data_IF_714559439715
#
_entry.id   IF_714559439715
#
_cell.length_a   1.000
_cell.length_b   1.000
_cell.length_c   1.000
_cell.angle_alpha   90.00
_cell.angle_beta   90.00
_cell.angle_gamma   90.00
#
_symmetry.space_group_name_H-M   'P 1'
#
loop_
_entity.id
_entity.type
_entity.pdbx_description
1 polymer ?
#
# COMPACT_ATOMS: atom_id res chain seq x y z
N UNK A 1 27.77 12.13 -23.81
CA UNK A 1 26.90 11.73 -22.59
C UNK A 1 26.08 10.65 -22.70
N UNK A 2 26.43 9.55 -22.69
CA UNK A 2 25.67 7.98 -23.18
C UNK A 2 25.77 6.93 -21.53
N UNK A 3 26.61 7.80 -20.67
CA UNK A 3 27.26 6.82 -19.51
C UNK A 3 26.37 7.45 -18.38
N UNK A 4 26.02 8.61 -18.37
CA UNK A 4 24.84 8.79 -17.02
C UNK A 4 23.52 7.67 -17.11
N UNK A 5 22.84 7.28 -18.41
CA UNK A 5 21.55 6.50 -17.95
C UNK A 5 21.71 5.02 -17.48
N UNK A 6 23.03 4.72 -17.94
CA UNK A 6 23.09 3.17 -17.32
C UNK A 6 23.09 3.16 -15.75
N UNK A 7 23.45 4.39 -14.78
CA UNK A 7 23.74 4.18 -13.92
C UNK A 7 22.62 4.37 -13.19
N UNK A 8 21.43 5.29 -13.27
CA UNK A 8 20.42 5.34 -12.50
C UNK A 8 19.70 4.01 -12.61
N UNK A 9 19.29 3.66 -14.16
CA UNK A 9 18.27 2.76 -14.06
C UNK A 9 19.24 1.24 -13.39
N UNK A 10 20.09 1.02 -13.17
CA UNK A 10 20.92 -0.03 -12.37
C UNK A 10 20.62 0.47 -10.71
N UNK A 11 20.71 1.46 -10.37
CA UNK A 11 20.64 1.77 -8.79
C UNK A 11 19.29 1.31 -8.37
N UNK A 12 18.64 1.77 -8.95
CA UNK A 12 17.06 1.66 -9.01
C UNK A 12 16.20 0.26 -8.86
N UNK A 13 16.90 -0.44 -10.27
CA UNK A 13 16.75 -1.73 -10.17
C UNK A 13 17.57 -3.05 -8.68
N UNK A 14 18.50 -2.36 -8.27
CA UNK A 14 18.80 -2.85 -7.12
C UNK A 14 18.18 -2.49 -5.72
N UNK A 15 17.45 -1.69 -5.94
CA UNK A 15 17.17 -1.00 -4.61
C UNK A 15 15.90 -1.13 -4.47
N UNK A 16 15.01 -1.78 -5.38
CA UNK A 16 13.89 -2.72 -5.31
C UNK A 16 14.03 -3.81 -4.98
N UNK A 17 15.33 -4.61 -5.37
CA UNK A 17 15.55 -5.72 -5.02
C UNK A 17 15.82 -6.17 -3.69
N UNK A 18 16.16 -5.31 -3.01
CA UNK A 18 16.46 -5.17 -1.56
C UNK A 18 15.26 -5.34 -0.82
N UNK A 19 14.47 -4.57 -1.61
CA UNK A 19 12.93 -4.42 -0.94
C UNK A 19 12.31 -6.45 -1.13
N UNK A 20 12.46 -6.64 -1.87
CA UNK A 20 11.89 -7.64 -2.18
C UNK A 20 12.68 -8.77 -1.54
N UNK A 21 13.83 -8.96 -1.41
CA UNK A 21 14.73 -9.75 -0.52
C UNK A 21 14.59 -9.59 1.18
N UNK A 22 13.94 -8.02 1.28
CA UNK A 22 12.79 -7.99 2.68
C UNK A 22 12.39 -8.86 3.14
N UNK A 23 11.42 -8.38 2.21
CA UNK A 23 9.91 -9.51 2.01
C UNK A 23 10.10 -10.83 2.18
N UNK A 24 10.94 -11.25 1.02
CA UNK A 24 11.80 -12.54 1.56
C UNK A 24 11.64 -13.42 2.85
N UNK A 25 12.83 -12.13 3.30
CA UNK A 25 13.16 -12.51 4.62
C UNK A 25 12.29 -12.22 5.96
N UNK A 26 11.35 -11.97 5.43
CA UNK A 26 10.53 -11.68 6.68
C UNK A 26 9.04 -12.46 6.81
N UNK A 27 9.02 -13.14 4.83
CA UNK A 27 8.41 -14.12 5.03
C UNK A 27 8.93 -15.79 5.74
N UNK A 28 10.45 -15.62 5.53
CA UNK A 28 11.02 -16.75 5.88
C UNK A 28 10.98 -16.98 7.67
N UNK A 29 11.46 -15.39 8.19
CA UNK A 29 11.52 -15.18 9.42
C UNK A 29 9.39 -15.81 10.06
N UNK A 30 8.50 -15.61 9.31
CA UNK A 30 7.12 -15.98 9.47
C UNK A 30 7.32 -17.42 9.99
N UNK A 31 7.71 -17.82 9.06
CA UNK A 31 7.34 -19.62 8.93
C UNK A 31 8.94 -20.07 10.00
N UNK A 32 9.82 -19.32 10.42
CA UNK A 32 10.78 -20.00 11.44
C UNK A 32 10.49 -19.91 12.87
N UNK A 33 9.82 -18.42 13.14
CA UNK A 33 9.41 -18.33 14.51
C UNK A 33 8.29 -17.52 14.79
N UNK A 34 7.54 -17.67 14.11
CA UNK A 34 6.20 -17.72 14.06
C UNK A 34 5.40 -16.35 13.60
N UNK A 35 4.44 -15.97 13.33
CA UNK A 35 3.89 -14.10 12.91
C UNK A 35 4.25 -13.59 13.95
N UNK A 36 4.07 -13.53 15.23
CA UNK A 36 3.63 -12.24 15.90
C UNK A 36 5.29 -11.96 16.14
N UNK A 37 6.47 -12.82 16.55
CA UNK A 37 7.92 -12.57 16.35
C UNK A 37 8.26 -12.21 15.19
N UNK A 38 8.22 -12.13 14.04
CA UNK A 38 8.22 -11.87 12.35
C UNK A 38 8.12 -10.54 12.23
N UNK A 39 6.64 -10.30 13.14
CA UNK A 39 6.36 -9.03 12.60
C UNK A 39 7.03 -8.25 13.47
N UNK A 40 7.23 -8.02 14.94
CA UNK A 40 7.85 -7.02 15.31
C UNK A 40 9.40 -6.98 15.27
N UNK A 41 9.65 -7.87 14.75
CA UNK A 41 11.14 -7.54 14.27
C UNK A 41 11.39 -6.62 12.95
N UNK A 42 10.51 -7.16 11.98
CA UNK A 42 10.16 -6.50 10.37
C UNK A 42 9.70 -5.40 11.06
N UNK A 43 8.45 -4.88 11.51
CA UNK A 43 8.15 -3.56 11.99
C UNK A 43 9.08 -2.42 12.18
N UNK A 44 8.75 -0.77 11.65
CA UNK A 44 9.78 -0.06 12.72
C UNK A 44 9.00 0.24 14.06
N UNK A 45 9.36 0.92 14.50
CA UNK A 45 9.12 0.88 16.20
C UNK A 45 8.03 2.06 16.16
N UNK A 46 8.11 3.04 15.08
CA UNK A 46 6.62 3.64 14.87
C UNK A 46 5.34 3.27 13.77
N UNK A 47 5.80 1.60 13.29
CA UNK A 47 5.00 1.07 12.23
C UNK A 47 3.71 1.83 12.76
N UNK A 48 2.71 1.48 11.80
CA UNK A 48 1.33 1.40 12.22
C UNK A 48 0.75 0.48 11.26
N UNK A 49 -0.22 0.00 11.58
CA UNK A 49 -1.18 -1.52 10.93
C UNK A 49 -3.02 -0.79 11.75
N UNK A 50 -3.73 -1.39 11.27
CA UNK A 50 -5.36 -0.98 11.34
C UNK A 50 -6.05 -2.18 11.89
N UNK A 51 -6.58 -1.95 13.25
CA UNK A 51 -7.22 -3.06 14.21
C UNK A 51 -8.35 -2.69 15.24
N UNK A 52 -9.34 -2.11 14.81
CA UNK A 52 -9.81 -1.89 13.52
C UNK A 52 -9.48 -0.04 12.98
N UNK A 53 -9.23 0.67 13.83
CA UNK A 53 -8.59 1.96 13.89
C UNK A 53 -7.05 1.77 13.19
N UNK A 54 -6.67 2.94 13.68
CA UNK A 54 -5.03 2.87 13.53
C UNK A 54 -4.33 2.74 14.85
N UNK A 55 -3.58 2.02 15.12
CA UNK A 55 -2.36 1.19 16.22
C UNK A 55 -0.62 1.26 15.76
N UNK A 56 -0.47 1.37 16.92
CA UNK A 56 1.26 0.45 16.73
C UNK A 56 1.12 -0.83 16.23
N UNK A 57 2.19 -0.67 15.42
CA UNK A 57 1.89 -2.49 14.95
C UNK A 57 2.34 -3.09 16.02
N UNK A 58 4.02 -2.69 16.10
CA UNK A 58 4.72 -3.72 17.27
C UNK A 58 4.03 -3.62 18.48
N UNK A 59 3.20 -3.06 18.99
CA UNK A 59 2.72 -2.95 20.12
C UNK A 59 1.55 -4.30 19.97
N UNK A 60 0.63 -3.61 19.27
CA UNK A 60 -0.15 -4.45 18.66
C UNK A 60 0.01 -6.53 18.82
N UNK A 61 0.89 -6.35 17.44
CA UNK A 61 1.44 -7.82 18.03
C UNK A 61 2.39 -8.29 18.88
N UNK A 62 3.04 -7.50 19.68
CA UNK A 62 3.14 -8.11 21.11
C UNK A 62 2.55 -8.12 22.30
N UNK A 63 1.11 -7.97 22.06
CA UNK A 63 0.01 -8.06 22.92
C UNK A 63 -0.74 -9.34 22.30
N UNK A 64 -0.49 -9.77 21.02
CA UNK A 64 -1.41 -11.21 20.40
C UNK A 64 -0.78 -12.19 21.43
N UNK A 65 -1.70 -12.81 21.86
CA UNK A 65 -1.21 -14.46 22.27
C UNK A 65 -0.62 -15.19 21.22
N UNK A 66 0.49 -16.26 21.06
CA UNK A 66 0.72 -17.10 20.56
C UNK A 66 -0.14 -17.79 19.90
N UNK A 67 -0.30 -17.94 18.35
CA UNK A 67 -1.03 -18.85 17.17
C UNK A 67 -0.34 -19.43 16.26
N UNK A 68 -0.96 -21.00 16.14
CA UNK A 68 -0.59 -21.92 15.54
C UNK A 68 -1.02 -21.12 13.85
N UNK A 69 -1.33 -20.18 13.28
CA UNK A 69 -1.62 -19.47 11.89
C UNK A 69 -0.46 -19.51 11.27
N UNK A 70 -0.70 -19.96 10.00
CA UNK A 70 0.46 -20.06 8.93
C UNK A 70 -0.08 -18.72 8.13
N UNK A 71 0.96 -17.79 7.72
CA UNK A 71 0.78 -16.73 6.83
C UNK A 71 2.34 -16.82 5.45
N UNK A 72 1.78 -17.06 4.65
CA UNK A 72 2.38 -16.89 3.28
C UNK A 72 2.10 -15.45 2.15
N UNK A 73 3.60 -15.27 1.64
CA UNK A 73 2.85 -14.08 0.53
C UNK A 73 3.95 -13.88 -0.53
N UNK A 74 3.69 -13.49 -1.59
CA UNK A 74 4.60 -12.94 -2.59
C UNK A 74 4.27 -11.38 -3.03
N UNK A 75 5.40 -10.81 -2.96
CA UNK A 75 5.21 -9.55 -3.39
C UNK A 75 5.17 -9.62 -5.14
N UNK A 76 3.88 -8.97 -5.76
CA UNK A 76 3.91 -8.65 -7.29
C UNK A 76 4.29 -7.50 -7.62
N UNK A 77 4.57 -6.52 -6.82
CA UNK A 77 4.62 -5.14 -7.15
C UNK A 77 5.82 -4.36 -6.05
N UNK A 78 6.39 -3.62 -6.52
CA UNK A 78 7.30 -2.94 -5.71
C UNK A 78 7.78 -1.64 -6.19
N UNK A 79 7.94 -0.57 -5.44
CA UNK A 79 8.30 0.79 -6.31
C UNK A 79 9.06 1.49 -5.59
N UNK A 80 10.00 2.48 -5.60
CA UNK A 80 11.14 2.88 -4.47
C UNK A 80 11.22 4.44 -4.65
N UNK A 81 11.43 5.29 -3.67
CA UNK A 81 11.62 7.19 -3.94
C UNK A 81 12.57 6.69 -4.80
N UNK A 82 13.30 8.07 -5.93
CA UNK A 82 14.23 7.67 -5.99
C UNK A 82 15.58 7.96 -5.15
N UNK A 83 15.74 8.78 -3.93
CA UNK A 83 16.48 8.61 -3.13
C UNK A 83 16.93 7.18 -2.03
N UNK A 84 16.09 6.51 -2.35
CA UNK A 84 16.06 4.87 -1.61
C UNK A 84 15.58 5.22 -0.26
N UNK A 85 15.04 6.31 0.03
CA UNK A 85 14.43 6.51 1.30
C UNK A 85 12.93 5.80 1.99
N UNK A 86 11.94 5.98 0.90
CA UNK A 86 11.52 5.04 1.17
C UNK A 86 10.23 4.32 -0.02
N UNK A 87 9.98 3.25 -0.17
CA UNK A 87 9.13 2.47 -0.81
C UNK A 87 8.25 1.48 -0.32
N UNK A 88 7.17 0.98 -1.47
CA UNK A 88 6.33 0.09 -0.90
C UNK A 88 6.33 -1.02 -1.86
N UNK A 89 5.30 -2.15 -1.55
CA UNK A 89 5.23 -3.35 -2.10
C UNK A 89 3.62 -3.54 -1.98
N UNK A 90 3.47 -4.72 -3.11
CA UNK A 90 2.16 -4.91 -3.14
C UNK A 90 2.09 -6.65 -3.42
N UNK A 91 0.99 -7.16 -2.75
CA UNK A 91 1.36 -8.43 -2.99
C UNK A 91 0.20 -9.56 -2.46
N UNK A 92 -0.08 -10.81 -3.01
CA UNK A 92 -1.02 -11.35 -2.51
C UNK A 92 -0.70 -12.20 -1.00
N UNK A 93 -1.43 -12.57 -0.29
CA UNK A 93 -1.56 -13.55 0.54
C UNK A 93 -2.63 -14.20 1.11
N UNK A 94 -1.77 -15.45 1.76
CA UNK A 94 -3.02 -17.16 1.62
C UNK A 94 -2.24 -17.09 3.68
N UNK A 95 -3.22 -16.82 4.33
CA UNK A 95 -3.62 -16.88 5.74
C UNK A 95 -4.12 -18.59 6.02
N UNK A 96 -3.65 -19.08 6.83
CA UNK A 96 -3.95 -20.54 7.92
C UNK A 96 -4.85 -19.90 9.07
N UNK A 97 -6.07 -20.45 9.68
CA UNK A 97 -6.07 -20.20 11.30
C UNK A 97 -5.24 -21.60 11.85
N UNK A 98 -5.29 -22.59 11.44
CA UNK A 98 -5.08 -23.74 12.46
C UNK A 98 -3.53 -24.30 11.79
N UNK A 99 -2.76 -23.86 11.11
CA UNK A 99 -1.58 -23.87 11.01
C UNK A 99 -1.10 -23.98 9.46
N UNK A 100 -0.33 -24.06 8.74
CA UNK A 100 0.20 -25.09 7.28
C UNK A 100 -0.44 -25.51 6.49
N UNK A 101 -1.20 -26.87 7.60
CA UNK A 101 -1.75 -28.09 6.99
C UNK A 101 -3.53 -27.72 6.91
N UNK A 102 -3.64 -26.23 7.01
CA UNK A 102 -5.22 -25.92 7.37
C UNK A 102 -6.01 -25.95 6.02
N UNK A 103 -6.79 -26.97 5.76
CA UNK A 103 -7.69 -26.92 4.12
C UNK A 103 -8.40 -24.98 4.12
N UNK A 104 -8.90 -24.99 5.09
CA UNK A 104 -9.22 -23.31 4.91
C UNK A 104 -8.00 -22.30 4.90
N UNK A 105 -8.31 -21.98 3.66
CA UNK A 105 -7.25 -20.45 3.33
C UNK A 105 -8.29 -19.14 3.12
N UNK A 106 -8.09 -18.47 3.67
CA UNK A 106 -8.07 -16.50 3.49
C UNK A 106 -7.29 -15.97 2.44
N UNK A 107 -7.27 -15.58 1.54
CA UNK A 107 -7.20 -15.09 0.38
C UNK A 107 -6.86 -13.27 0.54
N UNK A 108 -5.52 -12.91 0.43
CA UNK A 108 -6.18 -11.30 0.79
C UNK A 108 -4.46 -10.66 -0.42
N UNK A 109 -4.70 -9.29 -0.98
CA UNK A 109 -3.46 -8.56 -0.86
C UNK A 109 -3.02 -7.61 0.33
N UNK A 110 -2.14 -7.41 0.48
CA UNK A 110 -1.79 -6.42 0.90
C UNK A 110 -0.38 -5.32 0.43
N UNK A 111 -0.51 -4.15 1.32
CA UNK A 111 0.25 -2.81 1.20
C UNK A 111 1.29 -2.29 1.98
N UNK A 112 2.32 -2.53 1.80
CA UNK A 112 3.15 -2.36 2.88
C UNK A 112 4.41 -1.05 2.82
N UNK A 113 4.10 -0.05 3.65
CA UNK A 113 5.62 1.10 3.36
C UNK A 113 6.81 0.78 3.92
N UNK A 114 7.70 1.00 3.46
CA UNK A 114 9.36 0.46 4.04
C UNK A 114 9.81 1.44 4.06
N UNK A 115 10.84 1.87 4.97
CA UNK A 115 11.65 3.23 5.34
C UNK A 115 12.57 2.99 5.55
N UNK A 116 13.63 2.89 4.75
CA UNK A 116 15.24 2.91 5.30
C UNK A 116 15.72 3.37 6.32
N UNK A 117 16.42 2.77 7.27
CA UNK A 117 16.71 2.70 8.54
C UNK A 117 18.22 3.51 8.45
N UNK A 118 18.93 3.94 9.69
CA UNK A 118 20.64 4.57 9.41
C UNK A 118 21.18 3.42 8.91
N UNK A 119 20.97 2.46 9.69
CA UNK A 119 21.70 0.85 9.58
C UNK A 119 21.92 0.27 7.37
N UNK A 120 20.81 1.29 7.10
CA UNK A 120 20.40 1.09 5.67
C UNK A 120 19.76 -0.57 5.59
N UNK A 121 18.94 -0.82 6.72
CA UNK A 121 17.56 -2.07 6.42
C UNK A 121 16.30 -1.18 6.24
N UNK A 122 15.49 -1.89 5.82
CA UNK A 122 14.23 -1.40 5.32
C UNK A 122 13.05 -2.09 6.46
N UNK A 123 12.54 -1.45 6.96
CA UNK A 123 11.45 -1.71 8.11
C UNK A 123 9.91 -1.21 7.73
N UNK A 124 9.01 -1.92 7.76
CA UNK A 124 7.64 -1.42 7.06
C UNK A 124 6.97 -0.55 8.39
N UNK A 125 6.79 0.70 7.81
CA UNK A 125 6.35 1.78 8.83
C UNK A 125 4.70 1.78 8.67
N UNK A 126 4.39 1.33 7.69
CA UNK A 126 2.85 0.49 7.90
C UNK A 126 2.33 -0.70 7.24
N UNK A 127 1.50 -1.24 7.44
CA UNK A 127 1.17 -2.20 6.45
C UNK A 127 -0.57 -2.41 6.47
N UNK A 128 -1.28 -2.70 5.83
CA UNK A 128 -2.88 -2.82 5.37
C UNK A 128 -2.72 -4.10 4.17
N UNK A 129 -3.82 -4.49 4.45
CA UNK A 129 -4.38 -5.22 3.61
C UNK A 129 -6.11 -5.77 3.71
N UNK A 130 -6.22 -6.11 2.57
CA UNK A 130 -7.64 -6.73 2.07
C UNK A 130 -7.61 -7.64 2.09
N UNK A 131 -9.24 -8.66 2.49
CA UNK A 131 -9.71 -9.84 1.74
C UNK A 131 -10.11 -10.13 0.77
N UNK A 132 -10.05 -10.86 -0.22
CA UNK A 132 -10.94 -11.39 -1.13
C UNK A 132 -11.38 -13.62 -1.66
N UNK A 133 -12.05 -13.24 -2.81
CA UNK A 133 -12.19 -14.76 -2.63
C UNK A 133 -10.83 -15.48 -3.38
N UNK A 134 -11.05 -16.89 -3.45
CA UNK A 134 -9.13 -16.91 -3.86
C UNK A 134 -9.57 -16.97 -5.54
N UNK A 135 -8.07 -16.38 -6.02
CA UNK A 135 -7.79 -15.27 -7.62
C UNK A 135 -8.03 -17.20 -7.76
N UNK A 136 -8.61 -16.78 -9.54
CA UNK A 136 -8.23 -17.26 -10.91
C UNK A 136 -6.91 -17.86 -11.13
N UNK A 137 -5.80 -17.16 -10.73
CA UNK A 137 -4.27 -17.65 -10.66
C UNK A 137 -3.78 -17.40 -10.15
N UNK A 138 -2.51 -18.27 -9.79
CA UNK A 138 -1.59 -18.01 -9.33
C UNK A 138 -1.02 -16.25 -9.69
N UNK A 139 -0.37 -15.80 -8.65
CA UNK A 139 0.29 -14.41 -9.02
C UNK A 139 1.47 -15.11 -9.69
N UNK A 140 2.22 -13.51 -10.90
CA UNK A 140 2.68 -13.49 -11.67
C UNK A 140 4.13 -13.04 -10.59
N UNK A 141 5.63 -13.08 -10.68
CA UNK A 141 6.81 -12.80 -10.93
C UNK A 141 6.44 -11.23 -10.33
N UNK A 142 7.24 -10.67 -9.42
CA UNK A 142 7.38 -9.00 -8.53
C UNK A 142 7.80 -8.47 -10.06
N UNK A 143 7.11 -7.50 -10.25
CA UNK A 143 7.47 -6.37 -11.33
C UNK A 143 8.05 -4.53 -10.48
N UNK A 144 8.39 -4.38 -10.99
CA UNK A 144 8.65 -2.72 -10.75
C UNK A 144 8.32 -1.78 -12.16
N UNK A 145 7.98 -0.29 -11.28
CA UNK A 145 7.92 0.44 -13.11
C UNK A 145 8.69 0.25 -13.78
N UNK A 146 8.80 0.52 -14.89
CA UNK A 146 9.87 0.33 -16.10
C UNK A 146 10.81 1.84 -16.08
N UNK A 147 10.10 2.98 -15.94
CA UNK A 147 11.14 4.22 -15.69
C UNK A 147 10.84 4.80 -14.48
N UNK A 148 12.23 4.82 -13.34
CA UNK A 148 11.97 5.90 -12.53
C UNK A 148 12.93 6.67 -13.09
N UNK A 149 12.84 7.62 -14.23
CA UNK A 149 13.11 9.12 -13.87
C UNK A 149 13.44 9.85 -12.38
N UNK A 150 14.46 10.17 -12.01
CA UNK A 150 14.27 11.17 -10.74
C UNK A 150 13.77 12.22 -11.88
N UNK A 151 12.63 12.86 -11.31
CA UNK A 151 11.51 13.97 -11.99
C UNK A 151 11.80 14.71 -11.14
N UNK A 152 11.80 16.32 -11.52
CA UNK A 152 11.97 17.35 -10.69
C UNK A 152 10.02 17.79 -11.08
N UNK A 153 9.77 18.09 -9.62
CA UNK A 153 8.56 19.25 -9.72
C UNK A 153 8.57 20.61 -9.93
N UNK A 154 8.22 20.58 -10.99
CA UNK A 154 8.38 22.62 -11.78
C UNK A 154 6.99 23.36 -11.09
N UNK A 155 6.27 22.68 -10.70
CA UNK A 155 5.03 23.40 -9.91
C UNK A 155 5.65 23.35 -8.26
N UNK A 156 6.36 22.91 -7.71
CA UNK A 156 6.70 23.12 -6.36
C UNK A 156 5.87 22.63 -5.35
N UNK A 157 4.34 21.92 -6.15
CA UNK A 157 3.42 21.07 -5.23
C UNK A 157 4.04 19.72 -4.41
N UNK A 158 3.98 19.45 -3.29
CA UNK A 158 3.95 18.57 -2.46
C UNK A 158 3.01 17.06 -2.89
N UNK A 159 3.80 16.35 -2.78
CA UNK A 159 2.36 15.13 -2.55
C UNK A 159 1.20 15.64 -1.95
N UNK A 160 1.57 16.02 -0.79
CA UNK A 160 0.28 16.16 0.27
C UNK A 160 -0.61 17.51 -0.15
N UNK A 161 -0.10 18.28 -0.76
CA UNK A 161 -0.89 19.20 -2.03
C UNK A 161 -1.62 18.80 -2.59
N UNK A 162 -0.38 18.21 -3.35
CA UNK A 162 -1.89 17.12 -4.38
C UNK A 162 -3.00 16.41 -3.83
N UNK A 163 -2.70 15.18 -2.70
CA UNK A 163 -3.14 14.82 -1.91
C UNK A 163 -4.82 15.61 -1.51
N UNK A 164 -4.58 17.11 -0.99
CA UNK A 164 -5.87 18.14 -0.75
C UNK A 164 -6.86 18.45 -1.60
N UNK A 165 -6.25 18.67 -3.06
CA UNK A 165 -6.80 19.04 -3.97
C UNK A 165 -7.02 17.55 -4.42
N UNK A 166 -6.90 16.38 -4.46
CA UNK A 166 -7.72 15.49 -4.80
C UNK A 166 -8.83 14.91 -3.92
N UNK A 167 -8.66 15.64 -2.70
CA UNK A 167 -9.89 14.95 -1.96
C UNK A 167 -10.76 16.03 -2.20
N UNK A 168 -10.52 17.35 -2.45
CA UNK A 168 -11.65 18.42 -2.84
C UNK A 168 -12.33 18.07 -4.11
N UNK A 169 -11.42 17.42 -5.33
CA UNK A 169 -12.12 17.08 -6.31
C UNK A 169 -13.20 15.62 -5.99
N UNK A 170 -12.62 15.26 -5.09
CA UNK A 170 -13.47 13.69 -5.04
C UNK A 170 -15.04 14.34 -4.66
N UNK A 171 -15.06 15.33 -3.72
CA UNK A 171 -16.20 15.49 -3.38
C UNK A 171 -17.64 16.02 -3.96
N UNK A 172 -16.73 16.45 -5.53
CA UNK A 172 -17.12 16.95 -6.28
C UNK A 172 -18.16 16.17 -6.99
N UNK A 173 -16.65 15.03 -7.33
CA UNK A 173 -16.88 14.01 -8.36
C UNK A 173 -16.38 13.19 -8.35
N UNK A 174 -16.55 11.84 -7.32
CA UNK A 174 -15.60 11.02 -6.98
C UNK A 174 -14.94 9.74 -8.47
N UNK A 175 -15.39 9.50 -9.70
CA UNK A 175 -14.80 9.06 -10.21
C UNK A 175 -14.16 10.07 -11.03
N UNK A 176 -14.80 11.03 -11.53
CA UNK A 176 -13.26 12.10 -12.34
C UNK A 176 -12.52 12.46 -11.60
N UNK A 177 -12.49 12.79 -10.00
CA UNK A 177 -11.21 12.75 -9.34
C UNK A 177 -9.90 11.64 -9.83
N UNK A 178 -10.68 10.55 -9.34
CA UNK A 178 -9.99 9.50 -9.62
C UNK A 178 -9.01 9.23 -11.16
N UNK A 179 -10.01 9.74 -12.24
CA UNK A 179 -9.27 9.82 -13.23
C UNK A 179 -8.51 10.37 -13.62
N UNK A 180 -8.64 11.45 -12.74
CA UNK A 180 -7.65 12.99 -13.24
C UNK A 180 -6.17 12.51 -12.03
N UNK A 181 -6.19 11.81 -11.30
CA UNK A 181 -5.41 11.67 -10.61
C UNK A 181 -4.42 9.90 -10.00
N UNK A 182 -5.18 9.05 -10.88
CA UNK A 182 -4.85 7.64 -10.81
C UNK A 182 -3.63 8.01 -11.97
N UNK A 183 -3.09 7.32 -11.89
CA UNK A 183 -1.07 6.84 -12.37
C UNK A 183 -1.93 5.88 -13.66
N UNK A 184 -1.08 5.74 -14.66
CA UNK A 184 -1.68 4.76 -15.91
C UNK A 184 -1.00 2.97 -15.10
N UNK A 185 0.06 3.20 -13.95
CA UNK A 185 0.06 1.77 -13.29
C UNK A 185 -0.39 1.80 -12.23
N UNK A 186 -1.52 2.25 -11.70
CA UNK A 186 -1.78 2.28 -10.52
C UNK A 186 -2.33 1.29 -9.86
N UNK A 187 -2.46 1.01 -8.51
CA UNK A 187 -3.18 -0.34 -8.42
C UNK A 187 -3.98 -0.29 -6.90
N UNK A 188 -5.34 -0.50 -7.61
CA UNK A 188 -6.89 -0.16 -6.31
C UNK A 188 -6.70 -1.48 -5.48
N UNK A 189 -7.15 -1.56 -4.09
CA UNK A 189 -7.39 -2.64 -3.64
C UNK A 189 -8.53 -2.26 -2.52
N UNK A 190 -9.45 -2.66 -3.16
CA UNK A 190 -10.68 -3.50 -2.14
C UNK A 190 -11.35 -4.55 -1.41
N UNK A 191 -12.02 -3.96 -0.31
CA UNK A 191 -12.03 -5.27 0.64
C UNK A 191 -13.41 -6.39 -0.34
N UNK A 192 -13.42 -7.48 -0.12
CA UNK A 192 -14.11 -8.31 -0.91
C UNK A 192 -14.34 -8.71 -2.70
N UNK A 193 -12.75 -7.55 -3.45
CA UNK A 193 -12.63 -7.76 -4.70
C UNK A 193 -10.98 -8.03 -4.61
N UNK A 194 -10.91 -8.98 -6.23
CA UNK A 194 -9.49 -9.02 -6.63
C UNK A 194 -9.21 -7.41 -6.83
N UNK A 195 -7.63 -7.56 -6.35
CA UNK A 195 -7.03 -5.90 -7.06
C UNK A 195 -7.15 -5.59 -8.16
N UNK A 196 -7.11 -4.65 -8.55
CA UNK A 196 -7.06 -3.92 -9.65
C UNK A 196 -6.11 -2.98 -9.79
N UNK A 197 -5.05 -3.56 -11.84
CA UNK A 197 -3.63 -3.20 -11.73
C UNK A 197 -4.49 -2.54 -13.00
N UNK A 198 -3.42 -1.08 -13.10
CA UNK A 198 -3.62 -0.57 -14.09
C UNK A 198 -4.40 0.53 -14.05
N UNK A 199 -4.59 1.68 -14.68
CA UNK A 199 -5.60 2.95 -14.41
C UNK A 199 -7.13 2.58 -14.46
N UNK A 200 -7.28 2.09 -15.83
CA UNK A 200 -8.54 1.26 -16.42
C UNK A 200 -9.34 0.22 -15.61
N UNK A 201 -8.70 -0.55 -15.20
CA UNK A 201 -9.28 -1.54 -14.13
C UNK A 201 -9.43 -1.11 -12.42
N UNK A 202 -8.46 -0.11 -12.32
CA UNK A 202 -8.65 0.46 -11.21
C UNK A 202 -9.79 1.37 -10.96
N UNK A 203 -9.93 1.89 -12.08
CA UNK A 203 -11.53 3.10 -11.78
C UNK A 203 -12.81 1.78 -12.25
N UNK A 204 -12.64 0.69 -12.56
CA UNK A 204 -13.80 -0.26 -12.79
C UNK A 204 -14.92 -0.40 -11.01
N UNK A 205 -13.58 -0.12 -9.81
CA UNK A 205 -12.96 -0.71 -8.44
C UNK A 205 -13.66 0.91 -7.78
N UNK A 206 -13.76 2.04 -8.49
CA UNK A 206 -14.19 3.49 -8.05
C UNK A 206 -16.06 3.63 -8.08
N UNK A 207 -16.31 3.33 -6.56
CA UNK A 207 -17.40 3.29 -6.55
C UNK A 207 -18.13 4.99 -6.81
N UNK A 208 -18.84 5.35 -7.40
CA UNK A 208 -19.56 7.36 -7.63
C UNK A 208 -21.65 6.89 -7.55
N UNK A 209 -21.33 6.11 -6.98
CA UNK A 209 -22.95 5.70 -6.54
C UNK A 209 -23.08 6.29 -4.96
N UNK A 210 -22.11 6.45 -4.19
CA UNK A 210 -21.71 7.06 -2.94
C UNK A 210 -20.50 8.12 -3.19
N UNK A 211 -20.85 8.95 -1.80
CA UNK A 211 -20.16 9.78 -1.56
C UNK A 211 -18.80 9.58 -0.40
N UNK A 212 -17.46 9.41 -1.20
CA UNK A 212 -16.50 9.35 -0.31
C UNK A 212 -15.98 10.51 0.39
N UNK A 213 -15.74 11.25 1.73
CA UNK A 213 -14.87 11.88 2.67
C UNK A 213 -13.93 11.10 2.88
N UNK A 214 -12.30 11.88 2.86
CA UNK A 214 -11.32 11.39 3.14
C UNK A 214 -11.53 12.59 4.79
N UNK A 215 -11.05 11.87 5.93
CA UNK A 215 -10.43 13.30 7.17
C UNK A 215 -9.49 14.61 6.86
N UNK A 216 -10.29 15.09 7.69
CA UNK A 216 -8.43 16.42 7.60
C UNK A 216 -7.76 16.34 8.03
N UNK A 217 -7.52 15.73 8.86
CA UNK A 217 -6.32 15.37 9.76
C UNK A 217 -6.07 14.15 9.04
N UNK A 218 -4.36 13.76 8.31
CA UNK A 218 -3.64 12.89 7.71
C UNK A 218 -2.22 12.82 8.07
N UNK A 219 -2.15 11.44 8.22
CA UNK A 219 -0.51 11.39 8.36
C UNK A 219 0.14 11.15 6.67
N UNK A 220 0.70 12.22 6.68
CA UNK A 220 1.38 12.00 5.66
C UNK A 220 2.66 11.92 5.84
N UNK A 221 3.44 10.87 4.85
CA UNK A 221 5.19 10.71 4.85
C UNK A 221 5.71 11.07 3.36
N UNK A 222 6.62 11.43 2.84
CA UNK A 222 7.15 11.78 1.80
C UNK A 222 8.61 12.11 1.41
N UNK A 223 8.73 11.40 0.87
CA UNK A 223 10.56 10.99 0.63
C UNK A 223 11.29 11.65 -1.03
N UNK A 224 11.39 12.73 -1.26
CA UNK A 224 11.71 12.81 -2.67
C UNK A 224 10.50 12.84 -3.42
N UNK A 225 10.31 11.38 -4.58
CA UNK A 225 9.31 11.76 -5.49
C UNK A 225 8.19 10.28 -5.34
N UNK A 226 8.51 10.25 -3.97
CA UNK A 226 6.87 8.94 -3.73
C UNK A 226 6.41 9.76 -2.29
N UNK A 227 5.59 9.50 -1.37
CA UNK A 227 4.79 9.80 -0.76
C UNK A 227 4.07 8.66 -0.31
N UNK A 228 3.53 8.70 1.17
CA UNK A 228 1.83 7.92 1.31
C UNK A 228 1.62 8.62 2.48
N UNK A 229 -0.12 8.17 2.44
CA UNK A 229 -0.81 9.13 3.56
C UNK A 229 -1.52 8.16 4.07
N UNK A 230 -2.15 8.08 4.98
CA UNK A 230 -3.51 7.23 5.82
C UNK A 230 -4.15 7.97 6.78
N UNK A 231 -5.53 7.74 6.43
CA UNK A 231 -6.61 8.86 7.54
C UNK A 231 -7.75 7.67 7.58
N UNK A 232 -8.54 8.06 8.63
CA UNK A 232 -10.03 7.52 7.91
C UNK A 232 -11.07 7.88 6.98
N UNK A 233 -11.83 7.40 6.75
CA UNK A 233 -13.00 7.96 5.40
C UNK A 233 -14.21 7.26 6.09
N UNK A 234 -15.08 8.11 5.58
CA UNK A 234 -16.58 7.93 5.64
C UNK A 234 -17.28 7.91 3.97
N UNK A 235 -18.41 6.67 3.84
CA UNK A 235 -18.54 7.01 2.94
C UNK A 235 -20.71 6.91 3.21
N UNK A 236 -21.26 8.18 1.96
CA UNK A 236 -22.58 8.05 2.13
C UNK A 236 -23.42 7.72 1.15
N UNK A 237 -24.47 7.75 1.36
CA UNK A 237 -25.21 7.54 0.26
C UNK A 237 -25.99 8.65 -0.41
N UNK A 238 -26.36 8.99 -1.28
CA UNK A 238 -27.28 9.91 -1.86
C UNK A 238 -28.01 11.66 -0.85
N UNK A 239 -28.37 10.70 -0.38
CA UNK A 239 -29.38 11.42 0.72
C UNK A 239 -28.44 11.69 2.24
N UNK A 240 -27.46 11.20 2.19
CA UNK A 240 -26.18 11.63 3.21
C UNK A 240 -26.50 10.82 4.41
N UNK A 241 -26.79 9.52 4.35
CA UNK A 241 -26.82 8.12 5.01
C UNK A 241 -24.76 7.48 4.75
N UNK A 242 -24.75 7.34 6.37
CA UNK A 242 -23.79 6.98 6.11
C UNK A 242 -23.97 5.32 5.54
N UNK A 243 -22.82 4.90 4.79
CA UNK A 243 -23.56 3.49 4.26
C UNK A 243 -21.72 2.60 5.09
N UNK A 244 -20.93 3.31 4.97
CA UNK A 244 -19.23 2.13 4.90
C UNK A 244 -18.70 3.56 5.63
N UNK A 245 -17.91 3.19 6.50
CA UNK A 245 -16.72 3.72 7.41
C UNK A 245 -15.39 2.94 7.34
N UNK A 246 -14.20 3.55 7.29
CA UNK A 246 -13.07 3.02 7.46
C UNK A 246 -11.70 3.59 7.33
N UNK A 247 -10.76 3.18 7.03
CA UNK A 247 -8.93 3.61 7.20
C UNK A 247 -9.16 3.75 5.19
N UNK A 248 -7.98 4.40 4.86
CA UNK A 248 -7.42 4.63 3.72
C UNK A 248 -5.81 4.45 3.71
N UNK A 249 -5.01 3.85 2.63
CA UNK A 249 -3.69 3.88 2.62
C UNK A 249 -3.76 5.01 0.83
N UNK A 250 -3.10 5.39 0.59
CA UNK A 250 -2.72 6.22 -0.27
C UNK A 250 -1.13 6.57 -0.58
N UNK A 251 -0.59 5.90 -2.07
CA UNK A 251 1.08 6.15 -2.07
C UNK A 251 0.67 6.73 -3.45
N UNK A 252 1.57 8.02 -3.29
CA UNK A 252 1.75 8.55 -4.58
C UNK A 252 2.96 9.11 -4.99
N UNK A 253 2.91 8.88 -6.15
CA UNK A 253 4.78 9.29 -7.08
C UNK A 253 3.94 10.11 -7.87
N UNK A 254 5.58 11.03 -7.85
CA UNK A 254 5.95 11.99 -9.08
C UNK A 254 5.87 11.70 -10.43
N UNK A 255 4.92 11.42 -10.97
CA UNK A 255 5.27 11.09 -12.77
C UNK A 255 4.84 12.50 -13.68
N UNK A 256 5.66 12.75 -14.83
CA UNK A 256 6.00 13.74 -15.44
C UNK A 256 5.19 14.87 -15.29
N UNK A 257 6.55 15.33 -13.66
CA UNK A 257 5.97 16.94 -13.04
C UNK A 257 4.57 16.64 -12.20
N UNK A 258 3.98 15.75 -11.77
CA UNK A 258 2.65 15.57 -11.25
C UNK A 258 2.81 14.13 -10.30
N UNK A 259 2.02 14.52 -9.20
CA UNK A 259 1.52 14.32 -8.48
C UNK A 259 0.67 12.80 -8.43
N UNK A 260 1.07 11.69 -8.85
CA UNK A 260 0.08 11.09 -8.91
C UNK A 260 -0.51 9.63 -7.69
N UNK A 261 -1.37 9.04 -7.61
CA UNK A 261 -1.84 8.00 -6.86
C UNK A 261 -1.42 6.59 -7.73
N UNK A 262 -0.03 5.82 -7.12
CA UNK A 262 -0.30 4.76 -7.71
C UNK A 262 -0.48 3.38 -6.98
N UNK A 263 -1.10 3.95 -5.54
CA UNK A 263 -2.32 2.70 -4.44
C UNK A 263 -2.86 3.73 -4.05
N UNK A 264 -4.29 2.70 -4.25
CA UNK A 264 -4.98 3.05 -3.18
C UNK A 264 -5.98 1.87 -2.20
N UNK A 265 -5.96 1.85 -1.10
CA UNK A 265 -6.81 1.10 -0.63
C UNK A 265 -7.96 1.50 0.59
N UNK A 266 -8.92 1.12 0.42
CA UNK A 266 -9.78 1.47 1.13
C UNK A 266 -9.96 -0.39 2.58
N UNK A 267 -9.44 0.20 3.76
CA UNK A 267 -10.33 -1.06 4.57
C UNK A 267 -11.19 -0.79 5.38
N UNK A 268 -12.35 -1.31 4.87
CA UNK A 268 -13.88 -0.93 5.42
C UNK A 268 -13.47 -1.21 7.37
N UNK A 269 -14.15 -0.64 8.15
CA UNK A 269 -14.60 -1.42 9.51
C UNK A 269 -15.63 -2.49 9.44
N UNK A 270 -15.67 -3.36 10.38
CA UNK A 270 -16.99 -4.04 10.50
C UNK A 270 -18.53 -3.34 10.67
N UNK A 271 -19.41 -3.73 10.13
CA UNK A 271 -20.58 -3.23 10.42
C UNK A 271 -20.94 -3.54 11.91
N UNK A 272 -21.16 -2.78 12.65
CA UNK A 272 -21.88 -3.25 13.73
C UNK A 272 -22.81 -3.59 13.86
#
# INVERSE_FOLDING_TARGET
MAAVFVFSVTLHANDTRKIYETERAFEKAVAEKGINAAFIEFLSPTGVMFLPDVVNAREAWRSRPASPASLTWNAVWIDISSNGALAYSIGNSRYRAKGKDDPQIFYGHYLSVWTRQPDGRYLAALDAGINHDKPPAEPADWRSPLENKTETNPDRYSAADSAVNFYQAVVSNTKKAYRSYLAEDAIVLRQGKLPAFGKRDALSLVDDSNKILFAKRKMFTEAADLGYVHAPYTMTDKKGVEVERGNFVQVWKLRNGKWLIVADVLIPLPKS
#
